data_IF_622331075361
#
_entry.id   IF_622331075361
#
_cell.length_a   1.000
_cell.length_b   1.000
_cell.length_c   1.000
_cell.angle_alpha   90.00
_cell.angle_beta   90.00
_cell.angle_gamma   90.00
#
_symmetry.space_group_name_H-M   'P 1'
#
loop_
_entity.id
_entity.type
_entity.pdbx_description
1 polymer ?
#
# COMPACT_ATOMS: atom_id res chain seq x y z
N UNK A 1 -8.86 2.88 -8.47
CA UNK A 1 -9.43 3.56 -7.58
C UNK A 1 -8.36 3.57 -6.49
N UNK A 2 -8.79 5.23 -5.87
CA UNK A 2 -7.79 5.54 -4.85
C UNK A 2 -8.25 6.06 -3.73
N UNK A 3 -8.48 5.51 -2.43
CA UNK A 3 -8.79 5.43 -1.16
C UNK A 3 -9.04 6.84 -0.40
N UNK A 4 -9.37 6.87 0.62
CA UNK A 4 -9.03 8.56 1.37
C UNK A 4 -7.49 8.36 2.11
N UNK A 5 -6.79 9.60 2.27
CA UNK A 5 -5.29 9.61 3.23
C UNK A 5 -4.75 8.45 2.71
N UNK A 6 -4.35 8.29 1.15
CA UNK A 6 -3.15 7.44 0.81
C UNK A 6 -1.87 8.36 0.32
N UNK A 7 -1.26 7.69 0.44
CA UNK A 7 0.14 8.57 0.45
C UNK A 7 1.07 7.50 -0.75
N UNK A 8 0.96 7.73 -2.17
CA UNK A 8 1.32 7.19 -2.68
C UNK A 8 2.82 8.18 -3.68
N UNK A 9 3.97 7.47 -3.20
CA UNK A 9 5.00 8.47 -4.25
C UNK A 9 5.62 8.80 -5.27
N UNK A 10 6.52 9.23 -5.48
CA UNK A 10 7.23 9.35 -7.16
C UNK A 10 8.03 7.96 -7.34
N UNK A 11 7.67 7.69 -8.84
CA UNK A 11 8.13 6.12 -9.52
C UNK A 11 7.40 5.47 -9.09
N UNK A 12 6.20 5.53 -8.60
CA UNK A 12 5.44 4.18 -8.67
C UNK A 12 4.69 4.06 -9.68
N UNK A 13 4.48 2.72 -10.17
CA UNK A 13 3.00 2.19 -11.38
C UNK A 13 2.37 1.29 -11.06
N UNK A 14 0.75 2.07 -11.35
CA UNK A 14 -0.22 1.40 -10.96
C UNK A 14 -0.99 1.15 -12.37
N UNK A 15 -1.29 -0.23 -12.75
CA UNK A 15 -2.38 -0.76 -13.70
C UNK A 15 -3.48 -1.28 -13.41
N UNK A 16 -4.61 -0.66 -13.37
CA UNK A 16 -5.66 -1.73 -12.75
C UNK A 16 -5.64 -2.17 -11.17
N UNK A 17 -5.58 -1.08 -10.25
CA UNK A 17 -5.18 -1.18 -8.95
C UNK A 17 -6.00 -0.72 -8.27
N UNK A 18 -6.89 -1.29 -7.45
CA UNK A 18 -7.27 -0.40 -5.80
C UNK A 18 -6.65 -0.37 -5.43
N UNK A 19 -6.66 0.68 -4.28
CA UNK A 19 -5.63 1.16 -3.33
C UNK A 19 -6.55 1.52 -1.70
N UNK A 20 -6.65 1.03 -1.23
CA UNK A 20 -7.84 1.18 0.18
C UNK A 20 -7.19 2.29 1.00
N UNK A 21 -8.09 2.88 2.11
CA UNK A 21 -7.85 3.91 2.73
C UNK A 21 -6.23 4.06 3.75
N UNK A 22 -6.03 4.96 3.60
CA UNK A 22 -4.48 4.85 4.31
C UNK A 22 -3.50 4.47 4.02
N UNK A 23 -3.34 3.51 2.97
CA UNK A 23 -2.48 3.06 2.06
C UNK A 23 -1.29 4.05 1.95
N UNK A 24 0.18 3.75 2.07
CA UNK A 24 1.13 4.42 1.53
C UNK A 24 2.24 2.98 0.89
N UNK A 25 2.45 3.98 -0.49
CA UNK A 25 3.25 2.96 -1.11
C UNK A 25 4.00 4.17 -1.72
N UNK A 26 5.31 3.06 -1.16
CA UNK A 26 6.53 3.76 -1.49
C UNK A 26 7.59 3.39 -2.57
N UNK A 27 8.02 4.45 -3.15
CA UNK A 27 8.70 4.08 -4.29
C UNK A 27 9.12 3.10 -4.85
N UNK A 28 9.34 3.05 -6.65
CA UNK A 28 9.63 1.67 -7.28
C UNK A 28 8.51 0.12 -7.17
N UNK A 29 7.29 0.72 -6.58
CA UNK A 29 6.77 0.25 -6.84
C UNK A 29 5.84 -0.26 -7.38
N UNK A 30 5.49 -1.23 -8.48
CA UNK A 30 4.49 -1.67 -9.69
C UNK A 30 3.69 -2.63 -9.45
N UNK A 31 2.60 -2.07 -9.61
CA UNK A 31 1.37 -3.31 -9.02
C UNK A 31 0.40 -3.44 -10.37
N UNK A 32 0.06 -4.28 -10.81
CA UNK A 32 -0.68 -4.66 -11.91
C UNK A 32 -1.96 -5.53 -11.41
N UNK A 33 -3.39 -5.12 -11.55
CA UNK A 33 -4.39 -6.09 -11.52
C UNK A 33 -4.85 -6.48 -10.08
N UNK A 34 -4.57 -5.32 -8.82
CA UNK A 34 -4.13 -5.37 -7.74
C UNK A 34 -5.06 -5.23 -6.61
N UNK A 35 -5.90 -5.72 -6.04
CA UNK A 35 -6.58 -5.28 -4.80
C UNK A 35 -5.41 -4.68 -3.57
N UNK A 36 -5.00 -3.65 -2.89
CA UNK A 36 -3.85 -3.47 -1.72
C UNK A 36 -4.60 -2.41 -0.79
N UNK A 37 -4.64 -2.98 0.33
CA UNK A 37 -4.93 -2.29 1.31
C UNK A 37 -3.40 -2.08 2.56
N UNK A 38 -3.66 -1.20 3.37
CA UNK A 38 -2.40 -1.30 4.34
C UNK A 38 -1.99 -2.53 5.06
N UNK A 39 -3.08 -3.41 5.19
CA UNK A 39 -3.14 -4.74 5.53
C UNK A 39 -3.24 -6.20 4.88
N UNK A 40 -3.75 -5.73 3.42
CA UNK A 40 -3.55 -6.93 3.15
C UNK A 40 -3.97 -6.71 1.83
N UNK A 41 -3.47 -8.02 0.71
CA UNK A 41 -3.95 -7.28 -0.67
C UNK A 41 -4.86 -8.53 -1.47
N UNK A 42 -5.41 -8.32 -2.69
CA UNK A 42 -5.83 -9.67 -3.20
C UNK A 42 -5.72 -9.61 -4.64
N UNK A 43 -5.47 -10.82 -5.28
CA UNK A 43 -4.98 -10.59 -6.49
C UNK A 43 -6.17 -11.09 -7.84
N UNK A 44 -6.43 -10.74 -8.96
CA UNK A 44 -7.61 -11.18 -9.94
C UNK A 44 -7.77 -12.93 -9.86
N UNK A 45 -7.08 -13.56 -9.29
CA UNK A 45 -7.19 -14.83 -9.17
C UNK A 45 -7.85 -15.50 -7.86
N UNK A 46 -8.68 -14.02 -7.13
CA UNK A 46 -9.05 -14.26 -5.56
C UNK A 46 -7.81 -14.56 -4.57
N UNK A 47 -6.97 -15.19 -5.05
CA UNK A 47 -6.10 -15.37 -3.69
C UNK A 47 -5.63 -13.88 -2.97
N UNK A 48 -4.79 -14.04 -2.01
CA UNK A 48 -4.27 -13.04 -1.25
C UNK A 48 -3.29 -13.33 -0.29
N UNK A 49 -3.51 -12.16 0.78
CA UNK A 49 -2.37 -12.30 1.55
C UNK A 49 -2.41 -10.93 2.69
N UNK A 50 -1.90 -11.38 3.81
CA UNK A 50 -0.81 -9.94 4.81
C UNK A 50 -0.46 -9.91 4.06
N UNK A 51 0.01 -8.16 4.36
CA UNK A 51 1.09 -7.03 3.46
C UNK A 51 2.16 -7.45 4.53
N UNK A 52 2.15 -8.02 6.07
CA UNK A 52 3.18 -8.12 7.03
C UNK A 52 3.96 -9.80 6.53
N UNK A 53 3.40 -10.12 6.08
CA UNK A 53 4.35 -12.19 5.49
C UNK A 53 4.65 -11.86 4.53
N UNK A 54 3.79 -11.06 3.27
CA UNK A 54 4.73 -10.78 1.91
C UNK A 54 5.23 -9.92 1.68
N UNK A 55 6.35 -10.30 0.29
CA UNK A 55 7.20 -8.95 -0.29
C UNK A 55 6.43 -7.91 -0.67
N UNK A 56 5.79 -7.12 -0.27
CA UNK A 56 4.72 -6.14 -0.82
C UNK A 56 5.07 -5.22 1.03
N UNK A 57 5.61 -6.02 2.04
CA UNK A 57 5.81 -5.44 3.40
C UNK A 57 6.83 -4.11 3.08
N UNK A 58 8.03 -4.50 2.38
CA UNK A 58 8.45 -3.54 1.33
C UNK A 58 8.36 -2.09 0.89
N UNK A 59 7.04 -2.27 0.15
CA UNK A 59 6.76 -1.17 -0.61
C UNK A 59 5.29 -0.39 0.16
N UNK A 60 4.56 -1.56 0.63
CA UNK A 60 2.96 -0.63 1.41
C UNK A 60 3.39 -0.80 2.75
N UNK A 61 2.49 0.29 3.23
CA UNK A 61 2.33 0.45 4.84
C UNK A 61 1.21 1.35 5.08
N UNK A 62 0.91 1.48 6.69
CA UNK A 62 -0.13 2.15 6.75
C UNK A 62 0.55 4.00 7.30
N UNK A 63 -0.61 4.79 6.41
CA UNK A 63 0.07 5.77 6.48
C UNK A 63 0.44 6.50 8.25
N UNK A 64 -0.92 5.96 8.91
CA UNK A 64 -1.00 6.01 10.36
C UNK A 64 -0.14 5.93 11.32
N UNK A 65 0.79 4.38 10.75
CA UNK A 65 1.84 3.70 11.76
C UNK A 65 3.18 4.80 11.61
N UNK A 66 3.35 5.92 10.88
CA UNK A 66 4.24 6.98 10.82
C UNK A 66 4.48 8.24 11.65
N UNK A 67 2.81 8.45 11.99
CA UNK A 67 2.83 9.78 12.53
C UNK A 67 2.80 9.46 13.94
N UNK A 68 2.74 8.33 14.87
CA UNK A 68 3.14 7.73 15.77
C UNK A 68 4.66 8.06 16.54
N UNK A 69 5.35 8.53 15.59
CA UNK A 69 7.13 8.94 15.75
C UNK A 69 7.54 10.11 15.49
N UNK A 70 6.48 11.34 15.63
CA UNK A 70 7.08 12.65 15.54
C UNK A 70 7.52 13.17 16.91
N UNK A 71 8.38 12.70 17.59
CA UNK A 71 9.09 12.78 18.82
C UNK A 71 9.21 14.75 18.22
N UNK A 72 8.70 15.70 19.10
CA UNK A 72 8.83 17.30 19.36
C UNK A 72 10.52 17.00 19.15
N UNK A 73 11.00 18.42 18.27
CA UNK A 73 11.89 18.89 18.63
C UNK A 73 11.99 20.06 19.04
#
# INVERSE_FOLDING_TARGET
>A
MIGSNCKIHSGVELSNVFVGDYTRIRPGFKGKNLLITSEYYVTVDGSGGSISDSNLKNYISDVRSLEGNSTVH
#
